data_IF_578595580119
#
_entry.id   IF_578595580119
#
_cell.length_a   1.000
_cell.length_b   1.000
_cell.length_c   1.000
_cell.angle_alpha   90.00
_cell.angle_beta   90.00
_cell.angle_gamma   90.00
#
_symmetry.space_group_name_H-M   'P 1'
#
loop_
_entity.id
_entity.type
_entity.pdbx_description
1 polymer ?
#
# COMPACT_ATOMS: atom_id res chain seq x y z
N UNK A 1 -13.02 -17.53 19.57
CA UNK A 1 -11.90 -16.85 18.28
C UNK A 1 -10.87 -17.67 18.42
N UNK A 2 -10.41 -17.90 17.94
CA UNK A 2 -8.90 -19.50 17.72
C UNK A 2 -8.55 -18.01 16.65
N UNK A 3 -7.66 -17.06 17.40
CA UNK A 3 -6.64 -16.39 16.58
C UNK A 3 -5.70 -17.21 15.43
N UNK A 4 -5.31 -18.43 15.74
CA UNK A 4 -4.61 -19.40 15.30
C UNK A 4 -5.49 -20.07 13.78
N UNK A 5 -6.78 -20.16 13.58
CA UNK A 5 -7.33 -20.32 12.40
C UNK A 5 -7.24 -19.96 11.65
N UNK A 6 -7.24 -18.20 12.06
CA UNK A 6 -7.18 -17.08 11.18
C UNK A 6 -6.23 -16.75 10.99
N UNK A 7 -5.01 -17.01 11.56
CA UNK A 7 -3.44 -16.89 11.10
C UNK A 7 -3.14 -18.11 10.04
N UNK A 8 -3.51 -19.33 10.55
CA UNK A 8 -3.46 -20.50 9.48
C UNK A 8 -4.05 -20.30 7.90
N UNK A 9 -5.14 -19.45 7.87
CA UNK A 9 -5.88 -19.06 6.48
C UNK A 9 -5.65 -18.01 5.75
N UNK A 10 -4.73 -16.98 6.61
CA UNK A 10 -3.66 -15.99 6.41
C UNK A 10 -2.42 -16.31 5.34
N UNK A 11 -1.96 -17.05 6.33
CA UNK A 11 -0.80 -17.78 5.72
C UNK A 11 -1.13 -18.64 4.60
N UNK A 12 -1.65 -19.33 4.62
CA UNK A 12 -2.46 -20.58 3.39
C UNK A 12 -3.11 -19.75 2.28
N UNK A 13 -3.74 -18.73 2.37
CA UNK A 13 -3.57 -17.68 1.23
C UNK A 13 -2.44 -16.71 0.69
N UNK A 14 -2.21 -16.36 1.61
CA UNK A 14 -0.24 -15.97 0.75
C UNK A 14 0.41 -17.09 0.29
N UNK A 15 0.70 -17.65 0.36
CA UNK A 15 1.25 -18.72 -0.21
C UNK A 15 0.54 -19.39 -1.39
N UNK A 16 -0.32 -19.49 -1.56
CA UNK A 16 -1.38 -19.75 -2.61
C UNK A 16 -1.46 -18.69 -3.61
N UNK A 17 -1.76 -17.21 -3.37
CA UNK A 17 -2.33 -16.35 -3.67
C UNK A 17 -1.07 -16.35 -5.46
N UNK A 18 -1.93 -15.80 -6.83
CA UNK A 18 -0.79 -15.61 -7.83
C UNK A 18 -0.10 -14.54 -7.31
N UNK A 19 -0.29 -13.41 -6.86
CA UNK A 19 0.32 -12.45 -6.87
C UNK A 19 0.81 -12.14 -5.14
N UNK A 20 2.28 -11.98 -5.17
CA UNK A 20 2.59 -12.13 -4.15
C UNK A 20 2.83 -10.90 -3.09
N UNK A 21 1.87 -10.26 -3.42
CA UNK A 21 1.72 -8.69 -3.20
C UNK A 21 0.03 -8.84 -2.70
N UNK A 22 -0.02 -9.74 -1.56
CA UNK A 22 -1.50 -9.22 -1.04
C UNK A 22 -2.41 -8.00 -0.73
N UNK A 23 -3.25 -7.70 -0.91
CA UNK A 23 -4.03 -6.44 -0.19
C UNK A 23 -4.45 -7.36 0.67
N UNK A 24 -3.91 -6.44 2.46
CA UNK A 24 -4.93 -6.84 3.80
C UNK A 24 -6.20 -7.21 3.88
N UNK A 25 -7.02 -6.07 3.04
CA UNK A 25 -8.08 -5.83 2.72
C UNK A 25 -9.02 -7.21 2.28
N UNK A 26 -8.07 -7.74 1.02
CA UNK A 26 -8.21 -9.05 0.63
C UNK A 26 -8.50 -10.07 1.19
N UNK A 27 -7.36 -10.01 2.18
CA UNK A 27 -6.81 -11.18 3.39
C UNK A 27 -8.60 -11.12 4.19
N UNK A 28 -8.42 -9.78 4.65
CA UNK A 28 -9.89 -9.43 5.70
C UNK A 28 -10.84 -10.34 5.04
N UNK A 29 -11.39 -10.22 3.49
CA UNK A 29 -12.75 -10.37 2.99
C UNK A 29 -12.36 -12.27 3.29
N UNK A 30 -11.52 -12.53 2.90
CA UNK A 30 -11.38 -14.38 3.05
C UNK A 30 -11.93 -14.54 4.14
N UNK A 31 -11.19 -13.63 5.58
CA UNK A 31 -11.39 -14.63 6.64
C UNK A 31 -12.61 -14.54 7.08
N UNK A 32 -13.80 -13.55 6.70
CA UNK A 32 -14.79 -12.94 7.11
C UNK A 32 -15.66 -13.74 6.03
N UNK A 33 -15.10 -13.86 5.37
CA UNK A 33 -16.12 -15.10 4.18
C UNK A 33 -16.16 -16.67 4.84
N UNK A 34 -14.91 -17.46 5.34
CA UNK A 34 -15.32 -18.73 5.71
C UNK A 34 -15.46 -18.37 7.60
N UNK A 35 -15.34 -17.03 8.55
CA UNK A 35 -15.57 -17.07 9.45
C UNK A 35 -16.24 -16.12 10.13
N UNK A 36 -17.61 -15.62 9.55
CA UNK A 36 -17.91 -13.82 9.43
C UNK A 36 -18.33 -13.60 10.57
N UNK A 37 -18.33 -14.31 12.00
CA UNK A 37 -18.75 -14.51 13.17
C UNK A 37 -17.27 -14.30 13.46
N UNK A 38 -16.05 -14.31 13.29
CA UNK A 38 -15.02 -13.98 13.74
C UNK A 38 -14.53 -12.74 14.38
N UNK A 39 -15.08 -11.75 13.92
CA UNK A 39 -15.22 -10.51 14.42
C UNK A 39 -14.07 -9.45 14.55
N UNK A 40 -13.20 -10.08 13.85
CA UNK A 40 -11.65 -9.66 13.19
C UNK A 40 -11.96 -8.23 12.49
N UNK A 41 -10.86 -7.26 12.83
CA UNK A 41 -11.11 -5.72 12.16
C UNK A 41 -10.00 -5.83 11.45
N UNK A 42 -10.05 -4.65 10.59
CA UNK A 42 -8.73 -4.39 9.04
C UNK A 42 -7.42 -4.33 10.51
N UNK A 43 -8.29 -3.61 11.25
CA UNK A 43 -7.00 -2.72 12.12
C UNK A 43 -5.87 -4.12 12.77
N UNK A 44 -7.06 -5.06 13.43
CA UNK A 44 -6.09 -6.20 14.59
C UNK A 44 -5.74 -7.48 13.20
N UNK A 45 -6.27 -7.62 12.27
CA UNK A 45 -5.18 -8.48 11.21
C UNK A 45 -4.05 -8.22 10.93
N UNK A 46 -4.07 -6.53 10.42
CA UNK A 46 -2.93 -5.61 10.21
C UNK A 46 -1.93 -5.68 11.82
N UNK A 47 -2.02 -5.46 13.10
CA UNK A 47 -1.65 -5.53 13.83
C UNK A 47 -0.41 -7.01 14.08
N UNK A 48 -1.24 -7.96 13.81
CA UNK A 48 -0.98 -9.23 13.98
C UNK A 48 0.06 -9.50 12.90
N UNK A 49 -0.35 -9.46 11.15
CA UNK A 49 0.75 -9.54 10.01
C UNK A 49 1.98 -8.88 10.32
N UNK A 50 1.60 -7.24 11.07
CA UNK A 50 3.17 -6.57 11.40
C UNK A 50 4.22 -7.75 12.18
N UNK A 51 3.40 -8.20 13.41
CA UNK A 51 3.67 -8.96 14.53
C UNK A 51 4.52 -10.60 14.24
N UNK A 52 4.05 -10.88 12.76
CA UNK A 52 4.64 -12.25 12.30
C UNK A 52 5.64 -12.45 11.92
N UNK A 53 6.68 -12.96 12.14
CA UNK A 53 8.18 -13.43 11.69
C UNK A 53 8.22 -13.54 10.29
N UNK A 54 7.34 -14.50 10.27
CA UNK A 54 7.34 -14.83 8.15
C UNK A 54 6.75 -13.81 7.16
N UNK A 55 5.95 -12.54 7.91
CA UNK A 55 5.00 -11.59 7.01
C UNK A 55 5.92 -10.28 6.84
N UNK A 56 5.92 -9.54 5.57
CA UNK A 56 6.51 -8.21 5.32
C UNK A 56 5.19 -7.40 5.19
N UNK A 57 4.77 -6.50 5.94
CA UNK A 57 3.82 -5.58 5.39
C UNK A 57 4.31 -4.05 4.84
N UNK A 58 3.96 -4.18 3.54
CA UNK A 58 4.16 -3.21 2.85
C UNK A 58 3.13 -2.12 2.86
N UNK A 59 3.15 -0.83 3.69
CA UNK A 59 2.52 0.44 3.48
C UNK A 59 2.60 0.89 2.42
N UNK A 60 0.91 0.63 2.16
CA UNK A 60 0.39 1.54 0.53
C UNK A 60 -0.28 3.12 1.18
N UNK A 61 -0.31 3.91 0.40
CA UNK A 61 -1.29 5.03 0.24
C UNK A 61 -2.72 4.83 1.01
N UNK A 62 -2.73 5.70 1.93
CA UNK A 62 -4.67 5.68 2.11
C UNK A 62 -5.47 5.69 0.90
N UNK A 63 -6.61 4.73 0.82
CA UNK A 63 -7.64 4.89 0.29
C UNK A 63 -8.25 6.87 -0.19
N UNK A 64 -7.75 7.39 0.94
CA UNK A 64 -8.33 8.73 1.10
C UNK A 64 -7.16 9.43 0.49
N UNK A 65 -6.05 9.20 0.35
CA UNK A 65 -5.05 9.78 -0.42
C UNK A 65 -4.97 9.62 -2.10
N UNK A 66 -5.90 8.98 -2.25
CA UNK A 66 -6.13 8.60 -3.69
C UNK A 66 -6.70 9.73 -4.73
N UNK A 67 -6.45 10.56 -5.50
CA UNK A 67 -7.24 11.22 -6.03
C UNK A 67 -8.32 10.46 -7.48
N UNK A 68 -9.76 11.20 -7.06
CA UNK A 68 -11.12 10.72 -7.92
C UNK A 68 -11.38 9.24 -6.93
N UNK A 69 -12.74 9.79 -6.25
CA UNK A 69 -13.17 8.15 -5.34
C UNK A 69 -13.22 7.44 -6.01
N UNK A 70 -12.50 6.26 -5.64
CA UNK A 70 -13.00 4.69 -6.03
C UNK A 70 -13.26 4.36 -7.27
N UNK A 71 -12.18 4.77 -8.24
CA UNK A 71 -11.97 4.21 -9.30
C UNK A 71 -11.59 2.60 -9.22
N UNK A 72 -12.53 1.61 -9.71
CA UNK A 72 -12.53 0.59 -9.62
C UNK A 72 -11.61 -0.14 -10.33
N UNK A 73 -10.43 -0.78 -9.09
CA UNK A 73 -8.86 -0.77 -9.78
C UNK A 73 -8.26 -0.12 -8.85
N UNK A 74 -8.27 0.98 -8.86
CA UNK A 74 -7.47 1.84 -7.63
C UNK A 74 -7.83 1.45 -6.24
N UNK A 75 -9.10 1.05 -5.31
CA UNK A 75 -9.49 0.75 -4.47
C UNK A 75 -8.78 -1.21 -4.44
N UNK A 76 -7.88 -1.45 -5.64
CA UNK A 76 -6.83 -2.85 -5.39
C UNK A 76 -5.56 -2.47 -5.12
N UNK A 77 -4.80 -1.05 -5.15
CA UNK A 77 -3.95 -0.55 -5.41
C UNK A 77 -3.67 0.59 -4.29
N UNK A 78 -4.93 0.93 -3.21
CA UNK A 78 -4.46 1.53 -1.85
C UNK A 78 -4.53 0.45 -0.67
N UNK A 79 -3.98 1.12 0.66
CA UNK A 79 -3.49 0.41 1.28
C UNK A 79 -2.73 -0.49 1.68
N UNK A 80 -2.35 -0.99 2.53
CA UNK A 80 -1.54 -1.97 3.18
C UNK A 80 -1.44 -3.44 2.32
N UNK A 81 -0.31 -4.07 1.89
CA UNK A 81 0.07 -5.21 0.93
C UNK A 81 0.88 -6.05 2.17
N UNK A 82 0.53 -7.38 2.53
CA UNK A 82 1.41 -8.34 2.88
C UNK A 82 1.79 -9.53 2.30
N UNK A 83 2.81 -9.60 2.54
CA UNK A 83 3.99 -10.60 1.56
C UNK A 83 4.54 -11.86 2.18
N UNK A 84 4.71 -13.31 2.03
CA UNK A 84 5.82 -13.80 2.92
C UNK A 84 6.75 -13.65 2.24
N UNK A 85 7.95 -13.65 3.30
CA UNK A 85 9.33 -13.31 3.35
C UNK A 85 10.11 -14.50 2.37
N UNK A 86 8.96 -15.94 2.16
CA UNK A 86 9.97 -16.89 1.46
C UNK A 86 9.35 -16.62 0.06
N UNK A 87 8.40 -15.91 0.07
CA UNK A 87 8.16 -15.69 -2.06
C UNK A 87 9.18 -14.22 -2.13
N UNK A 88 10.03 -14.58 -2.94
CA UNK A 88 10.49 -13.63 -3.57
C UNK A 88 9.40 -13.16 -4.64
N UNK A 89 9.25 -11.56 -4.34
CA UNK A 89 8.09 -10.63 -5.01
C UNK A 89 8.63 -10.77 -6.52
N UNK A 90 8.51 -10.88 -7.81
CA UNK A 90 8.50 -10.86 -9.30
C UNK A 90 8.82 -9.64 -9.41
N UNK A 91 10.31 -9.30 -9.99
CA UNK A 91 11.10 -7.99 -9.95
C UNK A 91 10.02 -6.81 -10.69
N UNK A 92 9.46 -7.92 -12.00
CA UNK A 92 8.43 -6.70 -12.62
C UNK A 92 7.04 -6.28 -11.24
N UNK A 93 6.29 -7.40 -10.67
CA UNK A 93 5.47 -6.18 -10.14
C UNK A 93 5.55 -5.65 -8.83
N UNK A 94 6.89 -6.01 -8.68
CA UNK A 94 7.88 -4.30 -7.76
C UNK A 94 7.75 -3.35 -7.92
N UNK A 95 8.23 -3.26 -9.39
CA UNK A 95 8.58 -2.22 -10.23
C UNK A 95 7.17 -1.35 -10.73
N UNK A 96 6.05 -1.89 -11.09
CA UNK A 96 4.93 -2.04 -10.99
C UNK A 96 4.20 -1.43 -9.68
N UNK A 97 4.23 -1.90 -8.72
CA UNK A 97 3.78 -1.17 -7.59
C UNK A 97 4.64 -0.09 -6.98
N UNK A 98 5.97 0.00 -7.37
CA UNK A 98 6.62 1.26 -7.18
C UNK A 98 6.02 2.50 -8.14
N UNK A 99 5.68 2.35 -9.12
CA UNK A 99 5.38 2.69 -10.26
C UNK A 99 4.32 3.36 -9.73
N UNK A 100 2.98 2.85 -9.21
CA UNK A 100 1.95 3.12 -8.59
C UNK A 100 1.97 3.86 -7.81
N UNK A 101 2.60 3.87 -6.83
CA UNK A 101 2.73 4.49 -5.72
C UNK A 101 3.49 6.00 -5.74
N UNK A 102 4.39 5.95 -6.84
CA UNK A 102 4.90 7.67 -7.29
C UNK A 102 3.95 7.87 -7.98
N UNK A 103 3.46 7.43 -8.90
CA UNK A 103 2.06 8.48 -9.53
C UNK A 103 1.38 8.99 -8.34
N UNK A 104 0.69 8.36 -7.48
CA UNK A 104 0.40 8.65 -6.48
C UNK A 104 0.95 10.13 -5.47
N UNK A 105 1.70 9.76 -5.26
CA UNK A 105 2.81 10.62 -4.54
C UNK A 105 3.10 12.00 -5.50
N UNK A 106 2.78 11.93 -6.50
CA UNK A 106 2.90 13.14 -7.93
C UNK A 106 1.63 13.83 -7.98
N UNK A 107 0.44 12.78 -7.90
CA UNK A 107 -0.88 13.49 -7.49
C UNK A 107 -1.48 14.57 -6.62
N UNK A 108 -1.21 13.75 -5.39
CA UNK A 108 -1.36 14.34 -3.98
C UNK A 108 -0.54 15.82 -4.46
N UNK A 109 0.57 15.60 -4.93
CA UNK A 109 1.61 17.43 -4.87
C UNK A 109 1.13 18.15 -5.66
N UNK A 110 0.91 17.66 -6.74
CA UNK A 110 0.11 18.45 -8.24
C UNK A 110 -1.15 18.83 -7.58
N UNK A 111 -1.65 18.05 -6.73
CA UNK A 111 -3.31 19.10 -6.33
C UNK A 111 -2.56 20.00 -4.35
N UNK A 112 -1.50 20.04 -4.03
CA UNK A 112 -1.14 20.65 -3.16
C UNK A 112 -0.67 21.99 -3.69
N UNK A 113 -0.02 22.09 -4.85
CA UNK A 113 0.77 22.90 -5.68
C UNK A 113 0.18 24.37 -5.40
N UNK A 114 -1.63 24.78 -5.55
CA UNK A 114 -2.37 26.31 -5.75
C UNK A 114 -1.96 26.05 -4.48
N UNK A 115 -1.91 25.64 -3.12
CA UNK A 115 -2.04 26.00 -1.50
C UNK A 115 -0.75 26.35 -1.28
N UNK A 116 0.44 25.53 -1.92
CA UNK A 116 1.71 25.48 -1.91
C UNK A 116 2.16 26.99 -2.61
N UNK A 117 1.19 27.50 -3.88
CA UNK A 117 1.78 28.51 -4.26
C UNK A 117 1.20 29.95 -3.68
N UNK A 118 0.27 30.14 -2.74
CA UNK A 118 -0.41 30.84 -2.17
C UNK A 118 0.35 30.84 -0.23
N UNK A 119 1.35 30.33 -0.26
CA UNK A 119 1.77 29.70 0.96
C UNK A 119 2.85 31.03 1.45
N UNK A 120 2.68 32.43 2.71
CA UNK A 120 3.14 33.30 2.15
C UNK A 120 5.19 32.96 3.48
N UNK A 121 4.88 31.85 3.80
CA UNK A 121 6.33 31.42 4.73
C UNK A 121 7.15 30.51 3.38
N UNK A 122 8.32 31.71 3.24
CA UNK A 122 9.39 30.94 2.19
C UNK A 122 9.98 29.32 2.66
N UNK A 123 10.07 29.39 3.94
CA UNK A 123 10.60 28.02 4.58
C UNK A 123 9.49 26.53 3.93
N UNK A 124 8.47 26.68 3.86
CA UNK A 124 7.34 26.15 4.23
C UNK A 124 7.59 26.04 2.46
N UNK A 125 7.39 26.99 1.61
CA UNK A 125 7.37 26.95 0.26
C UNK A 125 8.44 26.31 -0.36
N UNK A 126 10.15 26.23 -0.32
CA UNK A 126 11.06 26.00 -0.50
C UNK A 126 10.79 24.13 0.25
N UNK A 127 10.35 23.91 1.49
CA UNK A 127 9.96 22.48 1.75
C UNK A 127 9.05 21.68 0.83
N UNK A 128 8.06 22.33 -0.12
CA UNK A 128 7.59 21.85 -0.86
C UNK A 128 8.09 21.34 -2.35
N UNK A 129 8.58 22.53 -2.85
CA UNK A 129 9.59 22.52 -3.83
C UNK A 129 10.44 21.39 -3.76
N UNK A 130 11.18 21.04 -2.53
CA UNK A 130 12.33 19.80 -2.56
C UNK A 130 11.15 18.52 -2.52
N UNK A 131 10.23 18.63 -1.90
CA UNK A 131 9.63 17.66 -1.86
C UNK A 131 9.33 16.86 -3.24
N UNK A 132 8.79 18.13 -3.87
CA UNK A 132 8.05 18.52 -5.60
C UNK A 132 9.59 17.40 -6.34
N UNK A 133 10.78 18.18 -6.26
CA UNK A 133 12.02 17.57 -6.84
C UNK A 133 12.32 16.15 -6.64
N UNK A 134 12.59 15.76 -4.99
CA UNK A 134 12.76 14.36 -4.63
C UNK A 134 11.76 13.28 -5.43
N UNK A 135 10.22 13.86 -5.49
CA UNK A 135 9.01 13.03 -6.23
C UNK A 135 9.59 12.80 -7.62
N UNK A 136 10.09 13.51 -8.54
CA UNK A 136 10.22 13.37 -9.92
C UNK A 136 11.72 13.08 -9.94
N UNK A 137 12.90 12.60 -9.42
CA UNK A 137 13.79 12.45 -9.52
C UNK A 137 13.82 10.65 -8.98
N UNK A 138 12.78 10.26 -8.04
CA UNK A 138 12.60 8.98 -7.56
C UNK A 138 11.60 8.21 -8.92
N UNK A 139 10.79 9.07 -9.21
CA UNK A 139 9.99 8.76 -10.69
C UNK A 139 11.20 8.12 -11.48
N UNK A 140 11.77 9.32 -11.88
CA UNK A 140 12.62 8.71 -12.93
C UNK A 140 13.87 7.47 -12.87
N UNK A 141 14.10 7.68 -11.11
CA UNK A 141 14.97 6.03 -10.95
C UNK A 141 14.13 5.04 -11.17
N UNK A 142 12.97 5.13 -11.24
CA UNK A 142 12.05 3.95 -10.98
C UNK A 142 12.21 3.27 -13.13
N UNK A 143 12.01 4.67 -13.19
CA UNK A 143 12.00 4.24 -15.12
C UNK A 143 13.28 4.02 -15.74
N UNK A 144 14.15 3.89 -14.50
CA UNK A 144 15.71 3.40 -15.54
C UNK A 144 16.13 2.09 -14.58
N UNK A 145 15.12 1.41 -13.71
CA UNK A 145 15.44 -0.02 -13.75
C UNK A 145 14.31 -0.71 -14.84
N UNK A 146 13.25 0.07 -15.64
CA UNK A 146 13.01 -1.30 -16.84
C UNK A 146 13.90 -1.68 -17.89
#
# INVERSE_FOLDING_TARGET
MSLESIETRCLNYLRQAANPLVPVRTLLAHCLREEPASGITEQALLGFLRAHGEVIVLEGPGAEDLPGGAVEGAAAVAGPRALLKARKPDPGAVLLLLREQMDMVRAVLDRMAPEADQETDPVRRAAFDTLKARAEELAEKIGLLE
#
